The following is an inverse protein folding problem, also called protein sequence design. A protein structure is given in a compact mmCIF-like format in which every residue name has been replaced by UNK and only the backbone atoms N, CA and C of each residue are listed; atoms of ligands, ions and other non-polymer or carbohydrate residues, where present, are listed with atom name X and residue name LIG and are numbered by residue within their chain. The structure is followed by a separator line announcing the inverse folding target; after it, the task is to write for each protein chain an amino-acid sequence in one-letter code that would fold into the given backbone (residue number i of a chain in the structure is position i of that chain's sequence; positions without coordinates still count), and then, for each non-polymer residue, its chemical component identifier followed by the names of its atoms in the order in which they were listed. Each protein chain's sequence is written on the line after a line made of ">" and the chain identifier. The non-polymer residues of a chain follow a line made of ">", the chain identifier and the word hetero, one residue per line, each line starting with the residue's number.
data_IF_071103291664
#
_entry.id   IF_071103291664
#
_cell.length_a   1.000
_cell.length_b   1.000
_cell.length_c   1.000
_cell.angle_alpha   90.00
_cell.angle_beta   90.00
_cell.angle_gamma   90.00
#
_symmetry.space_group_name_H-M   'P 1'
#
loop_
_entity.id
_entity.type
_entity.pdbx_description
1 polymer ?
#
# COMPACT_ATOMS: atom_id res chain seq x y z
N UNK A 1 1.83 -5.61 8.60
CA UNK A 1 2.01 -4.53 9.80
C UNK A 1 0.63 -3.57 9.29
N UNK A 2 0.23 -2.92 10.08
CA UNK A 2 -1.09 -1.76 9.63
C UNK A 2 -0.43 -0.46 9.65
N UNK A 3 -0.83 0.34 8.99
CA UNK A 3 0.03 1.52 9.06
C UNK A 3 -1.31 3.10 9.45
N UNK A 4 -0.96 3.63 9.83
CA UNK A 4 -1.84 5.21 9.89
C UNK A 4 -2.18 6.18 8.78
N UNK A 5 -3.47 5.99 8.52
CA UNK A 5 -3.50 7.03 7.55
C UNK A 5 -2.89 8.36 7.60
N UNK A 6 -2.07 8.68 8.38
CA UNK A 6 -1.37 10.53 8.79
C UNK A 6 0.08 9.59 8.98
N UNK A 7 0.58 8.49 8.89
CA UNK A 7 1.80 7.73 9.15
C UNK A 7 2.50 8.13 7.25
N UNK A 8 3.81 9.06 7.85
CA UNK A 8 4.68 9.67 6.53
C UNK A 8 6.07 8.85 6.39
N UNK A 9 5.75 8.32 4.93
CA UNK A 9 6.03 7.51 4.54
C UNK A 9 6.98 7.91 3.62
N UNK A 10 8.41 7.66 3.48
CA UNK A 10 9.09 7.44 2.31
C UNK A 10 8.76 7.01 0.97
N UNK A 11 8.25 8.39 -0.20
CA UNK A 11 7.86 7.77 -1.48
C UNK A 11 8.45 8.53 -2.71
N UNK A 12 8.39 7.70 -3.51
CA UNK A 12 8.87 8.13 -4.89
C UNK A 12 10.81 9.06 -4.67
N UNK A 13 11.14 8.16 -3.46
CA UNK A 13 13.09 9.38 -2.87
C UNK A 13 12.74 9.33 -1.41
N UNK A 14 13.94 10.01 -0.73
CA UNK A 14 14.15 9.97 0.72
C UNK A 14 12.91 11.50 0.95
N UNK A 15 11.75 11.36 0.75
CA UNK A 15 10.56 12.30 0.86
C UNK A 15 9.74 11.92 2.07
N UNK A 16 9.30 12.42 2.89
CA UNK A 16 8.34 12.47 3.69
C UNK A 16 6.71 12.29 2.87
N UNK A 17 6.43 11.68 2.68
CA UNK A 17 4.61 11.91 2.56
C UNK A 17 3.79 11.20 3.21
N UNK A 18 2.23 11.69 3.14
CA UNK A 18 1.47 10.91 3.98
C UNK A 18 0.49 9.71 3.38
N UNK A 19 0.83 8.87 4.18
CA UNK A 19 0.00 7.06 3.40
C UNK A 19 -1.20 7.69 2.83
N UNK A 20 -1.69 8.84 3.14
CA UNK A 20 -3.17 8.82 2.10
C UNK A 20 -2.90 9.99 1.27
N UNK A 21 -2.09 10.61 0.92
CA UNK A 21 -1.39 11.26 -0.04
C UNK A 21 -0.92 10.52 -1.22
N UNK A 22 -0.20 9.11 -0.66
CA UNK A 22 0.08 8.56 -1.62
C UNK A 22 -0.86 7.84 -2.30
N UNK A 23 -1.89 7.30 -1.37
CA UNK A 23 -3.05 7.02 -1.77
C UNK A 23 -3.80 7.74 -3.23
N UNK A 24 -3.86 8.54 -2.65
CA UNK A 24 -4.47 10.29 -3.60
C UNK A 24 -3.73 10.11 -5.02
N UNK A 25 -2.91 9.83 -4.71
CA UNK A 25 -1.60 9.99 -5.96
C UNK A 25 -1.45 8.75 -6.80
N UNK A 26 -1.78 7.44 -6.57
CA UNK A 26 -1.85 6.21 -7.15
C UNK A 26 -2.75 6.32 -8.12
N UNK A 27 -2.08 6.11 -9.42
CA UNK A 27 -3.10 6.54 -10.77
C UNK A 27 -3.80 5.20 -10.95
N UNK A 28 -5.03 5.49 -11.42
CA UNK A 28 -6.37 4.14 -11.71
C UNK A 28 -5.96 3.02 -12.20
N UNK A 29 -4.48 3.05 -12.65
CA UNK A 29 -4.01 1.34 -13.32
C UNK A 29 -3.62 0.60 -12.12
N UNK A 30 -2.96 1.44 -11.11
CA UNK A 30 -2.22 0.53 -9.93
C UNK A 30 -3.20 0.35 -9.31
N UNK A 31 -4.66 0.02 -9.54
CA UNK A 31 -5.60 0.09 -8.84
C UNK A 31 -6.41 -1.39 -8.74
N UNK A 32 -6.15 -2.39 -8.79
CA UNK A 32 -6.65 -4.04 -8.31
C UNK A 32 -8.24 -3.81 -8.07
N UNK A 33 -9.16 -4.40 -8.34
CA UNK A 33 -10.62 -4.76 -7.80
C UNK A 33 -10.45 -6.23 -7.35
N UNK A 34 -10.46 -6.51 -6.08
CA UNK A 34 -10.08 -7.50 -5.70
C UNK A 34 -11.57 -8.18 -4.53
N UNK A 35 -12.03 -9.82 -4.58
CA UNK A 35 -12.36 -9.95 -3.55
C UNK A 35 -11.83 -10.23 -2.39
N UNK A 36 -11.77 -9.88 -0.88
CA UNK A 36 -11.23 -10.25 -0.11
C UNK A 36 -12.05 -11.45 0.72
N UNK A 37 -13.25 -12.18 -0.01
CA UNK A 37 -13.57 -13.28 0.36
C UNK A 37 -14.92 -13.39 0.69
N UNK A 38 -15.82 -14.72 0.74
CA UNK A 38 -17.02 -14.51 1.24
C UNK A 38 -16.79 -14.05 2.49
N UNK A 39 -17.97 -12.51 2.94
CA UNK A 39 -17.79 -12.83 3.95
C UNK A 39 -18.91 -13.32 4.55
N UNK A 40 -19.52 -12.80 6.31
CA UNK A 40 -20.91 -13.79 6.43
C UNK A 40 -22.27 -12.38 5.93
N UNK A 41 -22.15 -11.30 5.79
CA UNK A 41 -22.86 -10.38 4.61
C UNK A 41 -22.85 -10.63 3.61
N UNK A 42 -21.97 -11.65 2.74
CA UNK A 42 -21.82 -11.68 1.62
C UNK A 42 -20.38 -10.86 0.87
N UNK A 43 -19.98 -11.25 -0.25
CA UNK A 43 -18.73 -10.77 -1.04
C UNK A 43 -18.17 -9.45 -0.54
N UNK A 44 -16.83 -9.22 -0.21
CA UNK A 44 -16.71 -7.72 0.13
C UNK A 44 -15.19 -7.19 -0.83
N UNK A 45 -15.76 -6.47 -1.79
CA UNK A 45 -15.23 -6.50 -2.97
C UNK A 45 -14.16 -5.14 -2.55
N UNK A 46 -13.49 -5.15 -2.78
CA UNK A 46 -12.62 -3.62 -2.19
C UNK A 46 -11.41 -3.44 -3.70
N UNK A 47 -11.07 -2.05 -3.72
CA UNK A 47 -10.11 -2.17 -4.81
C UNK A 47 -8.68 -1.63 -3.81
N UNK A 48 -7.48 -2.93 -4.42
CA UNK A 48 -6.28 -2.66 -3.80
C UNK A 48 -4.99 -1.72 -4.75
N UNK A 49 -4.32 -1.22 -3.76
CA UNK A 49 -3.01 -0.69 -5.40
C UNK A 49 -1.82 -0.81 -4.12
N UNK A 50 -0.78 -1.55 -4.72
CA UNK A 50 0.82 -1.69 -3.71
C UNK A 50 1.74 -0.56 -4.75
N UNK A 51 2.33 0.09 -3.92
CA UNK A 51 3.27 0.84 -3.98
C UNK A 51 4.49 0.42 -3.24
N UNK A 52 5.66 0.82 -3.89
CA UNK A 52 7.02 0.60 -3.44
C UNK A 52 7.20 1.64 -2.64
N UNK A 53 7.80 1.38 -1.60
CA UNK A 53 8.12 3.00 -0.20
C UNK A 53 9.87 2.66 -0.39
N UNK A 54 10.24 3.90 -0.70
CA UNK A 54 11.54 4.24 -0.46
C UNK A 54 12.24 3.61 0.88
N UNK A 55 13.21 3.59 1.11
CA UNK A 55 13.99 3.28 2.34
C UNK A 55 15.73 3.24 2.28
N UNK A 56 16.28 3.65 2.96
CA UNK A 56 17.85 3.38 3.16
C UNK A 56 18.29 2.31 3.43
N UNK A 57 18.74 1.38 2.51
CA UNK A 57 19.58 0.12 2.37
C UNK A 57 20.58 -0.33 2.95
N UNK A 58 21.45 -0.04 3.69
CA UNK A 58 22.92 0.01 4.16
C UNK A 58 23.36 -1.31 3.98
N UNK A 59 22.85 -2.05 3.94
CA UNK A 59 23.13 -3.82 4.01
C UNK A 59 22.90 -4.22 3.03
N UNK A 60 23.83 -5.01 1.84
CA UNK A 60 23.07 -6.03 0.72
C UNK A 60 22.36 -6.83 1.16
N UNK A 61 22.20 -7.59 2.70
CA UNK A 61 20.92 -7.92 3.76
C UNK A 61 19.78 -7.15 2.74
N UNK A 62 19.91 -6.31 3.16
CA UNK A 62 18.34 -5.10 3.32
C UNK A 62 18.07 -5.17 2.07
N UNK A 63 19.20 -4.63 0.77
CA UNK A 63 18.58 -4.48 -0.42
C UNK A 63 17.95 -5.61 -1.05
N UNK A 64 18.06 -7.07 -0.90
CA UNK A 64 17.34 -7.91 -1.28
C UNK A 64 15.71 -7.79 -0.77
N UNK A 65 15.19 -6.85 0.23
CA UNK A 65 13.71 -6.66 0.19
C UNK A 65 13.48 -5.34 -0.33
N UNK A 66 12.41 -5.64 -0.88
CA UNK A 66 11.49 -3.93 -0.96
C UNK A 66 10.66 -3.85 0.32
N UNK A 67 10.04 -2.49 0.34
CA UNK A 67 9.40 -2.25 0.81
C UNK A 67 8.17 -1.64 0.21
N UNK A 68 6.95 -2.19 0.82
CA UNK A 68 5.30 -1.40 0.09
C UNK A 68 4.27 -1.99 1.31
N UNK A 69 3.66 -0.20 0.49
CA UNK A 69 2.82 0.04 1.09
C UNK A 69 1.40 -0.83 0.29
N UNK A 70 0.61 -1.46 0.80
CA UNK A 70 -1.21 -2.35 0.23
C UNK A 70 -1.81 -1.52 1.17
N UNK A 71 -2.32 -0.43 -0.23
CA UNK A 71 -3.29 0.20 -0.01
C UNK A 71 -4.65 -0.59 -0.53
N UNK A 72 -5.64 0.00 0.68
CA UNK A 72 -7.25 -0.88 0.41
C UNK A 72 -8.00 0.27 0.36
N UNK A 73 -9.02 0.48 -0.51
CA UNK A 73 -10.07 1.36 -0.67
C UNK A 73 -11.66 0.85 -0.57
N UNK A 74 -12.53 1.03 -0.09
CA UNK A 74 -14.01 0.48 -0.63
C UNK A 74 -14.08 1.55 -1.78
N UNK A 75 -15.36 0.52 -2.75
CA UNK A 75 -15.79 1.20 -4.01
C UNK A 75 -17.02 2.28 -3.61
N UNK A 76 -17.71 2.28 -2.73
CA UNK A 76 -18.51 3.16 -1.99
C UNK A 76 -17.83 4.21 -1.55
N UNK A 77 -18.42 5.04 -1.77
CA UNK A 77 -18.50 7.16 -1.18
C UNK A 77 -17.48 7.12 -0.37
N UNK A 78 -17.77 5.87 1.28
CA UNK A 78 -16.78 6.09 2.21
C UNK A 78 -15.19 5.71 1.96
N UNK A 79 -14.26 6.55 1.37
CA UNK A 79 -13.30 6.59 1.08
C UNK A 79 -12.11 5.76 2.48
N UNK A 80 -12.50 4.80 3.18
CA UNK A 80 -12.16 4.26 4.12
C UNK A 80 -10.66 3.58 3.79
N UNK A 81 -9.34 3.97 3.33
CA UNK A 81 -8.34 3.69 3.40
C UNK A 81 -7.71 2.99 4.43
N UNK A 82 -7.32 1.25 4.35
CA UNK A 82 -6.31 0.76 4.98
C UNK A 82 -5.29 0.50 4.62
N UNK A 83 -4.07 0.67 5.46
CA UNK A 83 -2.94 0.40 4.48
C UNK A 83 -1.75 -0.31 5.75
N UNK A 84 -1.62 -0.99 4.92
CA UNK A 84 -0.66 -2.06 5.19
C UNK A 84 0.63 -2.33 4.62
N UNK A 85 2.24 -1.81 5.70
CA UNK A 85 3.30 -2.18 5.42
C UNK A 85 3.63 -3.76 5.22
N UNK A 86 4.17 -3.64 4.14
CA UNK A 86 5.03 -5.26 3.66
C UNK A 86 6.09 -5.35 3.34
N UNK A 87 7.34 -6.27 3.41
CA UNK A 87 8.31 -6.26 2.87
C UNK A 87 8.44 -7.56 2.33
N UNK A 88 9.20 -7.72 1.03
CA UNK A 88 9.01 -8.78 0.14
C UNK A 88 10.42 -9.06 -0.54
N UNK A 89 10.98 -10.16 -0.92
CA UNK A 89 11.96 -10.20 -1.91
C UNK A 89 11.51 -9.30 -3.21
N UNK A 90 12.63 -8.41 -3.28
CA UNK A 90 12.23 -7.71 -4.68
C UNK A 90 12.67 -8.93 -5.85
N UNK A 91 11.45 -8.05 -6.53
CA UNK A 91 12.08 -9.40 -7.77
C UNK A 91 12.93 -9.43 -8.67
N UNK A 92 13.98 -10.34 -8.98
CA UNK A 92 14.98 -10.41 -9.73
C UNK A 92 15.07 -10.01 -11.20
#
# INVERSE_FOLDING_TARGET
>A
MAVAKNELLWWQGPTYVRADRIARSLPARAWRRMSAGAGAKGERVYDWALTELWRLQMSAGERRFGHYLLVRRSPDEKQEHAFYGESEVKPV
#
